data_IF_791722693194
#
_entry.id   IF_791722693194
#
_cell.length_a   1.000
_cell.length_b   1.000
_cell.length_c   1.000
_cell.angle_alpha   90.00
_cell.angle_beta   90.00
_cell.angle_gamma   90.00
#
_symmetry.space_group_name_H-M   'P 1'
#
loop_
_entity.id
_entity.type
_entity.pdbx_description
1 polymer ?
#
# COMPACT_ATOMS: atom_id res chain seq x y z
N UNK A 1 21.14 -14.82 2.43
CA UNK A 1 20.54 -14.69 4.08
C UNK A 1 18.92 -14.22 3.68
N UNK A 2 17.88 -15.17 4.31
CA UNK A 2 16.67 -14.76 4.30
C UNK A 2 16.68 -14.03 5.29
N UNK A 3 15.76 -12.59 5.08
CA UNK A 3 15.35 -11.64 5.20
C UNK A 3 14.27 -11.70 6.18
N UNK A 4 14.70 -12.20 7.66
CA UNK A 4 13.53 -12.71 8.32
C UNK A 4 12.07 -12.14 8.58
N UNK A 5 11.13 -13.10 8.23
CA UNK A 5 9.90 -12.84 8.56
C UNK A 5 9.43 -11.19 8.11
N UNK A 6 8.46 -11.28 7.48
CA UNK A 6 7.95 -9.96 6.68
C UNK A 6 6.96 -9.47 7.96
N UNK A 7 7.07 -8.45 8.59
CA UNK A 7 6.21 -7.67 9.65
C UNK A 7 5.33 -7.40 8.72
N UNK A 8 4.29 -7.14 9.24
CA UNK A 8 2.69 -7.15 8.97
C UNK A 8 2.92 -6.10 8.34
N UNK A 9 2.00 -5.68 7.09
CA UNK A 9 1.96 -4.48 6.27
C UNK A 9 0.84 -3.56 6.95
N UNK A 10 1.71 -2.23 8.02
CA UNK A 10 0.83 -1.67 8.88
C UNK A 10 1.43 -0.37 8.28
N UNK A 11 0.17 0.62 7.91
CA UNK A 11 0.09 1.57 7.62
C UNK A 11 0.40 2.61 8.60
N UNK A 12 0.87 4.18 8.20
CA UNK A 12 1.34 5.08 9.14
C UNK A 12 -0.08 5.27 9.52
N UNK A 13 -0.38 6.29 10.41
CA UNK A 13 -1.84 6.52 10.93
C UNK A 13 -1.51 8.05 10.92
N UNK A 14 -0.60 8.58 10.37
CA UNK A 14 -0.19 10.20 9.74
C UNK A 14 -0.30 9.95 8.43
N UNK A 15 0.25 9.11 7.80
CA UNK A 15 0.03 9.11 6.31
C UNK A 15 -1.74 9.27 6.14
N UNK A 16 -1.93 7.90 6.46
CA UNK A 16 -3.35 7.60 6.39
C UNK A 16 -4.30 8.67 6.68
N UNK A 17 -4.26 9.95 7.93
CA UNK A 17 -4.67 10.84 8.27
C UNK A 17 -5.06 11.92 7.16
N UNK A 18 -3.87 12.24 6.56
CA UNK A 18 -3.57 12.89 5.32
C UNK A 18 -4.33 12.73 4.42
N UNK A 19 -4.17 11.06 3.62
CA UNK A 19 -4.59 10.98 1.99
C UNK A 19 -6.24 10.62 2.15
N UNK A 20 -6.61 10.31 3.45
CA UNK A 20 -7.84 9.73 3.70
C UNK A 20 -9.42 10.84 3.35
N UNK A 21 -8.96 11.91 3.91
CA UNK A 21 -10.10 12.85 3.89
C UNK A 21 -10.54 12.97 2.04
N UNK A 22 -9.10 12.97 1.34
CA UNK A 22 -8.69 13.40 -0.38
C UNK A 22 -9.66 12.21 -1.27
N UNK A 23 -9.41 10.92 -0.17
CA UNK A 23 -10.09 9.44 -1.02
C UNK A 23 -11.43 9.68 -0.72
N UNK A 24 -12.17 10.27 0.44
CA UNK A 24 -13.56 10.77 1.09
C UNK A 24 -13.94 11.55 -0.01
N UNK A 25 -13.94 12.63 -0.62
CA UNK A 25 -13.83 13.80 -1.58
C UNK A 25 -13.74 13.01 -2.98
N UNK A 26 -12.89 12.29 -3.13
CA UNK A 26 -12.40 12.08 -4.22
C UNK A 26 -13.92 10.97 -5.04
N UNK A 27 -14.06 9.96 -4.04
CA UNK A 27 -14.62 8.45 -4.02
C UNK A 27 -15.69 8.47 -3.72
N UNK A 28 -16.11 9.02 -2.32
CA UNK A 28 -17.20 9.35 -1.78
C UNK A 28 -17.49 7.95 -0.73
N UNK A 29 -18.63 7.31 -1.48
CA UNK A 29 -19.26 6.62 -0.24
C UNK A 29 -18.37 4.66 -0.94
N UNK A 30 -17.52 5.16 -2.04
CA UNK A 30 -16.91 4.23 -2.30
C UNK A 30 -15.26 4.51 -1.74
N UNK A 31 -14.66 5.03 -0.91
CA UNK A 31 -14.21 5.33 0.12
C UNK A 31 -14.47 4.58 1.19
N UNK A 32 -13.45 3.45 1.36
CA UNK A 32 -14.09 2.34 2.69
C UNK A 32 -12.95 2.08 3.50
N UNK A 33 -12.73 1.45 4.55
CA UNK A 33 -11.63 0.78 5.73
C UNK A 33 -11.61 -0.90 5.48
N UNK A 34 -10.58 -0.80 4.70
CA UNK A 34 -9.70 -2.32 4.46
C UNK A 34 -9.79 -3.08 5.92
N UNK A 35 -10.46 -4.21 5.94
CA UNK A 35 -10.03 -5.33 6.74
C UNK A 35 -9.22 -6.08 6.25
N UNK A 36 -8.21 -5.97 7.85
CA UNK A 36 -7.01 -6.73 7.86
C UNK A 36 -7.41 -7.95 6.90
N UNK A 37 -6.45 -8.51 6.35
CA UNK A 37 -6.42 -9.55 5.84
C UNK A 37 -5.19 -10.35 5.95
N UNK A 38 -5.41 -11.96 5.36
CA UNK A 38 -3.73 -12.80 5.96
C UNK A 38 -3.22 -12.94 4.51
N UNK A 39 -3.12 -12.88 3.75
CA UNK A 39 -2.15 -12.40 2.31
C UNK A 39 -0.87 -11.49 3.06
N UNK A 40 0.08 -11.93 2.74
CA UNK A 40 1.70 -11.57 2.78
C UNK A 40 2.09 -10.62 1.94
N UNK A 41 2.53 -9.11 2.03
CA UNK A 41 2.96 -8.21 0.68
C UNK A 41 4.73 -7.93 1.60
N UNK A 42 5.30 -7.73 0.33
CA UNK A 42 6.81 -7.21 0.63
C UNK A 42 6.80 -5.51 0.38
N UNK A 43 5.74 -4.98 -0.03
CA UNK A 43 5.79 -3.39 0.11
C UNK A 43 6.42 -2.62 1.32
N UNK A 44 6.43 -2.95 2.60
CA UNK A 44 6.56 -1.97 3.82
C UNK A 44 8.53 -2.47 3.67
N UNK A 45 9.24 -3.07 3.27
CA UNK A 45 10.46 -2.93 2.89
C UNK A 45 11.43 -1.94 2.31
N UNK A 46 10.52 -1.45 1.45
CA UNK A 46 11.36 0.04 0.68
C UNK A 46 11.26 1.05 1.55
N UNK A 47 10.18 1.24 1.97
CA UNK A 47 10.05 2.62 2.79
C UNK A 47 10.65 2.34 4.26
N UNK A 48 10.67 0.77 5.02
CA UNK A 48 11.53 1.06 5.99
C UNK A 48 12.87 1.33 5.69
N UNK A 49 13.53 0.51 4.71
CA UNK A 49 14.80 1.20 4.17
C UNK A 49 15.31 2.56 4.45
N UNK A 50 14.34 3.05 3.85
CA UNK A 50 14.31 4.72 3.91
C UNK A 50 14.15 5.37 5.19
N UNK A 51 13.77 4.76 6.00
CA UNK A 51 13.08 5.18 7.61
C UNK A 51 11.79 6.16 7.18
N UNK A 52 11.36 5.99 6.18
CA UNK A 52 9.87 6.84 5.97
C UNK A 52 8.82 6.47 5.90
N UNK A 53 7.59 7.07 6.15
CA UNK A 53 6.02 6.63 6.88
C UNK A 53 5.54 6.30 5.35
N UNK A 54 4.43 4.91 5.21
CA UNK A 54 4.05 4.31 3.93
C UNK A 54 2.26 4.65 4.24
N UNK A 55 2.02 4.61 3.45
CA UNK A 55 0.30 4.36 3.13
C UNK A 55 -0.12 3.30 1.88
N UNK A 56 -0.26 1.72 2.48
CA UNK A 56 -0.93 0.88 0.85
C UNK A 56 -1.85 0.72 1.27
N UNK A 57 -2.96 0.61 0.34
CA UNK A 57 -4.04 0.12 -0.19
C UNK A 57 -4.78 -0.16 -0.77
N UNK A 58 -5.81 -0.91 -0.83
CA UNK A 58 -6.32 -1.62 -1.90
C UNK A 58 -7.67 -1.10 -3.00
N UNK A 59 -7.58 -1.19 -4.42
CA UNK A 59 -8.64 -0.71 -5.16
C UNK A 59 -9.59 -2.11 -5.58
N UNK A 60 -10.83 -1.43 -5.43
CA UNK A 60 -11.87 -2.41 -6.24
C UNK A 60 -11.86 -2.80 -7.48
N UNK A 61 -11.57 -4.29 -7.78
CA UNK A 61 -11.44 -4.91 -9.04
C UNK A 61 -12.46 -5.49 -9.47
N UNK A 62 -13.09 -6.04 -8.49
CA UNK A 62 -14.59 -6.77 -9.39
C UNK A 62 -15.70 -6.23 -9.89
N UNK A 63 -16.15 -6.77 -11.25
CA UNK A 63 -17.41 -5.59 -11.41
C UNK A 63 -18.47 -5.77 -10.80
N UNK A 64 -18.87 -4.27 -10.39
CA UNK A 64 -19.88 -4.20 -9.54
C UNK A 64 -21.04 -4.94 -9.61
N UNK A 65 -21.62 -5.21 -10.55
CA UNK A 65 -22.62 -6.34 -10.59
C UNK A 65 -23.02 -7.37 -10.41
N UNK A 66 -21.32 -8.10 -10.83
CA UNK A 66 -21.10 -9.20 -9.94
C UNK A 66 -20.56 -9.40 -8.49
N UNK A 67 -19.84 -8.37 -7.49
CA UNK A 67 -19.92 -8.45 -6.38
C UNK A 67 -21.62 -8.01 -5.65
N UNK A 68 -22.19 -7.10 -6.23
CA UNK A 68 -23.49 -6.93 -5.43
C UNK A 68 -24.64 -8.20 -5.91
N UNK A 69 -24.64 -9.37 -6.87
CA UNK A 69 -25.29 -10.53 -7.06
C UNK A 69 -24.37 -11.46 -5.90
N UNK A 70 -23.30 -11.45 -5.85
CA UNK A 70 -22.73 -12.11 -4.46
C UNK A 70 -22.57 -12.24 -3.39
N UNK A 71 -22.85 -10.91 -2.66
CA UNK A 71 -23.16 -10.29 -1.89
C UNK A 71 -25.27 -10.30 -1.39
N UNK A 72 -25.74 -10.16 -2.60
CA UNK A 72 -27.01 -10.40 -2.14
C UNK A 72 -27.61 -12.24 -1.82
N UNK A 73 -26.91 -12.28 -2.61
CA UNK A 73 -26.68 -14.55 -2.64
C UNK A 73 -25.95 -14.83 -0.85
N UNK A 74 -25.12 -13.86 -0.22
CA UNK A 74 -24.17 -15.01 0.44
C UNK A 74 -23.52 -15.41 0.05
N UNK A 75 -22.24 -15.46 -1.85
CA UNK A 75 -21.91 -16.24 -2.28
C UNK A 75 -20.70 -15.38 -2.53
N UNK A 76 -20.11 -14.76 -1.84
CA UNK A 76 -18.98 -13.95 -2.19
C UNK A 76 -17.32 -14.72 -2.39
N UNK A 77 -17.16 -15.55 -1.56
CA UNK A 77 -16.23 -16.81 -1.88
C UNK A 77 -16.55 -17.80 -2.54
N UNK A 78 -17.71 -17.63 -3.34
CA UNK A 78 -17.92 -18.58 -4.71
C UNK A 78 -18.03 -18.22 -5.83
N UNK A 79 -18.53 -16.61 -6.08
CA UNK A 79 -18.85 -16.30 -7.32
C UNK A 79 -17.79 -15.22 -7.43
N UNK A 80 -16.81 -14.72 -6.51
CA UNK A 80 -15.95 -13.77 -6.93
C UNK A 80 -14.61 -14.47 -6.97
N UNK A 81 -13.53 -14.29 -7.91
CA UNK A 81 -12.55 -14.96 -8.10
C UNK A 81 -11.28 -14.71 -6.63
N UNK A 82 -10.64 -14.77 -6.34
CA UNK A 82 -9.92 -14.22 -5.15
C UNK A 82 -8.69 -14.32 -6.43
N UNK A 83 -7.21 -13.36 -5.67
CA UNK A 83 -6.31 -13.60 -5.93
C UNK A 83 -5.61 -14.67 -6.24
N UNK A 84 -4.79 -14.83 -7.26
CA UNK A 84 -4.42 -16.50 -7.34
C UNK A 84 -5.29 -17.43 -7.81
N UNK A 85 -6.15 -17.23 -8.02
CA UNK A 85 -7.39 -18.21 -8.84
C UNK A 85 -6.99 -18.06 -10.49
N UNK A 86 -7.17 -19.39 -11.20
CA UNK A 86 -7.11 -19.04 -12.77
C UNK A 86 -8.41 -18.57 -13.38
N UNK A 87 -9.62 -18.30 -13.02
CA UNK A 87 -10.68 -17.51 -13.39
C UNK A 87 -10.39 -16.03 -13.14
N UNK A 88 -9.28 -15.45 -12.61
CA UNK A 88 -9.30 -14.46 -11.91
C UNK A 88 -9.20 -12.89 -12.66
N UNK A 89 -9.96 -11.95 -13.07
CA UNK A 89 -10.19 -11.24 -14.16
C UNK A 89 -10.46 -9.53 -13.14
N UNK A 90 -9.77 -9.27 -13.07
CA UNK A 90 -10.13 -7.63 -13.15
C UNK A 90 -11.08 -6.40 -13.93
N UNK A 91 -11.95 -5.80 -13.63
CA UNK A 91 -12.41 -5.14 -14.09
C UNK A 91 -11.68 -3.69 -14.68
N UNK A 92 -11.82 -3.85 -16.29
CA UNK A 92 -10.88 -2.90 -16.89
C UNK A 92 -10.87 -1.43 -16.63
N UNK A 93 -11.98 -1.01 -15.88
CA UNK A 93 -12.36 0.26 -15.51
C UNK A 93 -11.79 0.04 -14.21
N UNK A 94 -11.25 -0.35 -13.63
CA UNK A 94 -10.40 -0.03 -12.09
C UNK A 94 -9.37 0.68 -12.48
N UNK A 95 -8.80 0.68 -13.67
CA UNK A 95 -7.54 1.14 -14.51
C UNK A 95 -7.83 2.60 -14.12
N UNK A 96 -8.67 3.46 -14.15
CA UNK A 96 -8.73 4.74 -14.07
C UNK A 96 -9.01 4.97 -12.61
N UNK A 97 -9.35 4.57 -12.00
CA UNK A 97 -9.82 4.69 -10.40
C UNK A 97 -8.27 4.43 -9.71
N UNK A 98 -7.56 3.41 -9.80
CA UNK A 98 -6.18 3.38 -9.38
C UNK A 98 -5.00 4.38 -9.89
N UNK A 99 -4.78 4.83 -11.14
CA UNK A 99 -4.49 6.45 -11.53
C UNK A 99 -5.02 7.37 -11.20
N UNK A 100 -6.46 7.50 -10.50
CA UNK A 100 -7.03 8.48 -9.61
C UNK A 100 -6.57 8.57 -8.30
N UNK A 101 -6.77 7.48 -7.57
CA UNK A 101 -6.21 6.78 -6.32
C UNK A 101 -4.71 7.31 -6.22
N UNK A 102 -3.79 6.85 -7.19
CA UNK A 102 -2.05 7.40 -7.12
C UNK A 102 -1.97 8.63 -7.34
N UNK A 103 -2.95 9.54 -8.02
CA UNK A 103 -2.75 10.46 -8.13
C UNK A 103 -3.08 11.49 -7.06
N UNK A 104 -4.31 11.22 -6.53
CA UNK A 104 -4.62 11.96 -5.21
C UNK A 104 -4.14 11.72 -3.94
N UNK A 105 -3.88 10.83 -3.73
CA UNK A 105 -2.81 10.39 -2.81
C UNK A 105 -1.42 11.35 -2.86
N UNK A 106 -0.86 10.77 -3.92
CA UNK A 106 0.52 11.75 -4.16
C UNK A 106 0.09 13.01 -4.08
N UNK A 107 -0.42 13.97 -4.29
CA UNK A 107 -1.09 15.24 -4.37
C UNK A 107 -1.60 15.87 -2.38
N UNK A 108 -2.02 14.63 -1.90
CA UNK A 108 -2.61 15.37 -0.85
C UNK A 108 -1.18 15.19 0.32
N UNK A 109 -0.54 14.35 -0.21
CA UNK A 109 1.10 14.18 0.15
C UNK A 109 1.90 15.45 0.22
N UNK A 110 1.88 16.02 -1.22
CA UNK A 110 2.38 17.18 -1.72
C UNK A 110 1.83 18.52 -1.09
N UNK A 111 0.26 18.36 -0.69
CA UNK A 111 -0.35 19.68 -0.24
C UNK A 111 0.29 19.60 1.31
N UNK A 112 0.43 18.81 1.70
CA UNK A 112 0.23 18.27 3.41
C UNK A 112 1.50 18.98 3.87
N UNK A 113 2.04 20.13 5.05
CA UNK A 113 3.19 20.35 5.30
C UNK A 113 3.59 19.24 6.16
N UNK A 114 4.75 18.68 6.00
CA UNK A 114 5.11 17.55 6.91
C UNK A 114 6.40 18.37 7.85
N UNK A 115 5.82 17.93 9.00
CA UNK A 115 7.19 18.12 9.98
C UNK A 115 8.39 17.60 9.72
N UNK A 116 9.35 18.27 9.22
CA UNK A 116 10.41 18.00 8.96
C UNK A 116 11.23 16.53 10.02
N UNK A 117 11.34 15.35 9.31
CA UNK A 117 11.52 14.43 9.67
C UNK A 117 12.48 14.42 10.82
N UNK A 118 12.80 13.94 12.04
CA UNK A 118 13.77 14.02 13.14
C UNK A 118 14.65 13.72 12.43
N UNK A 119 16.23 13.40 12.72
CA UNK A 119 17.59 13.18 12.41
C UNK A 119 16.53 11.55 11.79
N UNK A 120 17.08 10.98 10.98
CA UNK A 120 16.61 9.41 10.46
C UNK A 120 17.77 8.68 11.02
N UNK A 121 17.34 8.37 11.91
CA UNK A 121 18.66 7.60 12.49
C UNK A 121 20.09 6.47 11.51
N UNK A 122 21.24 6.84 12.26
CA UNK A 122 21.94 6.20 11.11
C UNK A 122 22.05 4.64 11.02
N UNK A 123 20.71 4.08 10.81
CA UNK A 123 20.66 2.82 10.61
C UNK A 123 22.14 2.40 9.61
N UNK A 124 22.60 1.85 10.16
CA UNK A 124 24.06 1.08 8.84
C UNK A 124 22.95 0.34 7.69
N UNK A 125 22.00 -0.07 7.85
CA UNK A 125 20.93 -0.83 6.58
C UNK A 125 20.52 0.14 5.77
N UNK A 126 20.54 1.55 6.03
CA UNK A 126 20.14 2.62 5.50
C UNK A 126 20.56 2.77 4.21
N UNK A 127 21.78 2.73 4.34
CA UNK A 127 23.03 2.93 2.82
C UNK A 127 23.72 1.54 2.08
N UNK A 128 22.48 0.45 2.97
CA UNK A 128 23.38 -0.88 2.42
C UNK A 128 22.88 -0.57 1.02
N UNK A 129 23.87 -1.42 -0.19
CA UNK A 129 23.74 -1.28 -1.77
C UNK A 129 22.36 -2.35 -1.80
N UNK A 130 22.49 -1.99 -3.25
CA UNK A 130 21.35 -3.14 -3.85
C UNK A 130 21.42 -4.81 -3.16
N UNK A 131 22.63 -5.13 -3.27
CA UNK A 131 22.61 -6.53 -2.78
C UNK A 131 22.81 -6.91 -0.96
N UNK A 132 22.42 -5.77 -0.65
CA UNK A 132 22.17 -6.02 1.06
C UNK A 132 23.47 -5.73 2.02
N UNK A 133 25.27 -5.47 1.65
CA UNK A 133 25.91 -4.96 2.25
C UNK A 133 25.88 -4.08 2.77
N UNK A 134 25.94 -3.48 4.03
CA UNK A 134 26.08 -2.46 4.25
C UNK A 134 27.35 -1.73 3.47
N UNK A 135 27.09 -0.19 3.88
CA UNK A 135 28.04 0.97 2.99
C UNK A 135 29.91 0.86 4.21
N UNK A 136 30.29 0.14 3.37
CA UNK A 136 31.90 -0.03 4.07
C UNK A 136 32.05 1.47 3.65
N UNK A 137 32.58 2.68 5.16
CA UNK A 137 33.77 3.52 4.68
C UNK A 137 34.80 2.93 4.13
N UNK A 138 35.24 3.48 2.72
CA UNK A 138 36.17 3.02 2.04
C UNK A 138 37.60 3.96 2.23
N UNK A 139 37.43 5.38 3.20
CA UNK A 139 38.48 5.84 4.13
C UNK A 139 39.52 5.57 4.74
N UNK A 140 39.84 4.42 4.71
CA UNK A 140 40.66 4.24 5.83
C UNK A 140 41.44 2.91 4.74
N UNK A 141 41.66 3.06 3.55
CA UNK A 141 42.68 2.35 2.73
C UNK A 141 43.91 3.04 3.03
#
# INVERSE_FOLDING_TARGET
>A
RFVGLLAATENDPGVHAVVRPHFDECFGADSVDMQPWTASEDFPVIPTAFGCPYLFWTVGITPRRQWNRAVKAGRLDIDVPSNHNPGFLPDLSALGVCTDAAAVAVLACLDHDWDPAGPVDDDPWAAADWAGEPAVDRSTR
#
